data_IF_456950955684
#
_entry.id   IF_456950955684
#
_cell.length_a   1.000
_cell.length_b   1.000
_cell.length_c   1.000
_cell.angle_alpha   90.00
_cell.angle_beta   90.00
_cell.angle_gamma   90.00
#
_symmetry.space_group_name_H-M   'P 1'
#
loop_
_entity.id
_entity.type
_entity.pdbx_description
1 polymer ?
#
# COMPACT_ATOMS: atom_id res chain seq x y z
N UNK A 1 18.12 -11.84 1.36
CA UNK A 1 18.73 -11.15 0.27
C UNK A 1 18.29 -9.72 0.86
N UNK A 2 19.00 -8.92 1.11
CA UNK A 2 18.15 -7.41 1.28
C UNK A 2 18.31 -6.85 -0.01
N UNK A 3 16.96 -5.81 -0.15
CA UNK A 3 16.72 -5.29 -1.55
C UNK A 3 17.44 -3.73 -1.57
N UNK A 4 18.37 -4.03 -1.96
CA UNK A 4 18.75 -2.69 -2.32
C UNK A 4 18.47 -1.47 -2.79
N UNK A 5 18.85 -0.50 -2.74
CA UNK A 5 17.77 0.96 -3.62
C UNK A 5 17.79 0.72 -5.33
N UNK A 6 19.18 0.10 -5.41
CA UNK A 6 19.15 0.01 -6.84
C UNK A 6 18.43 -1.41 -7.61
N UNK A 7 17.61 -1.95 -6.94
CA UNK A 7 17.06 -3.26 -7.30
C UNK A 7 15.72 -2.57 -7.38
N UNK A 8 15.32 -2.08 -5.76
CA UNK A 8 13.93 -1.30 -5.95
C UNK A 8 13.74 -0.25 -7.18
N UNK A 9 14.88 0.58 -7.75
CA UNK A 9 14.49 1.23 -8.75
C UNK A 9 14.56 0.55 -9.87
N UNK A 10 14.83 -0.91 -10.19
CA UNK A 10 14.50 -1.44 -11.59
C UNK A 10 13.50 -1.87 -11.78
N UNK A 11 12.86 -2.04 -10.49
CA UNK A 11 11.37 -2.55 -10.48
C UNK A 11 10.30 -1.58 -10.56
N UNK A 12 10.34 -0.32 -10.28
CA UNK A 12 9.41 0.63 -10.42
C UNK A 12 9.82 1.78 -10.95
N UNK A 13 11.44 1.79 -12.05
CA UNK A 13 11.47 2.91 -12.53
C UNK A 13 11.38 4.26 -12.45
N UNK A 14 11.31 4.28 -10.85
CA UNK A 14 11.22 5.56 -10.43
C UNK A 14 12.47 6.08 -9.21
N UNK A 15 13.31 6.92 -8.85
CA UNK A 15 14.17 7.66 -8.07
C UNK A 15 13.71 7.65 -6.60
N UNK A 16 12.14 8.62 -6.38
CA UNK A 16 11.73 9.28 -4.95
C UNK A 16 11.01 7.92 -4.74
N UNK A 17 11.01 7.30 -4.33
CA UNK A 17 10.41 5.88 -3.72
C UNK A 17 11.60 5.73 -2.64
N UNK A 18 10.49 5.35 -1.68
CA UNK A 18 11.13 4.59 -0.07
C UNK A 18 10.58 3.42 0.23
N UNK A 19 11.34 2.78 0.91
CA UNK A 19 11.24 0.89 1.18
C UNK A 19 10.93 0.87 2.67
N UNK A 20 9.97 0.08 3.29
CA UNK A 20 9.48 -0.48 4.23
C UNK A 20 9.73 -1.81 4.59
N UNK A 21 9.93 -2.52 5.45
CA UNK A 21 9.40 -4.11 5.36
C UNK A 21 8.99 -4.06 6.15
N UNK A 22 7.58 -5.16 5.65
CA UNK A 22 6.74 -5.42 6.66
C UNK A 22 6.15 -7.01 6.78
N UNK A 23 5.35 -7.26 8.03
CA UNK A 23 4.58 -8.56 7.83
C UNK A 23 3.11 -8.45 7.46
N UNK A 24 2.06 -8.84 6.28
CA UNK A 24 1.18 -8.61 5.80
C UNK A 24 0.43 -10.18 4.92
N UNK A 25 -0.22 -10.04 6.43
CA UNK A 25 -1.22 -11.49 5.76
C UNK A 25 -0.56 -12.55 6.35
N UNK A 26 0.75 -12.24 7.32
CA UNK A 26 1.85 -13.66 7.58
C UNK A 26 2.73 -13.66 6.44
N UNK A 27 2.82 -12.75 5.34
CA UNK A 27 4.25 -12.85 4.31
C UNK A 27 5.20 -11.48 5.00
N UNK A 28 6.32 -11.78 4.76
CA UNK A 28 6.80 -10.85 4.97
C UNK A 28 7.61 -10.01 3.61
N UNK A 29 6.90 -8.60 3.34
CA UNK A 29 6.82 -8.33 2.17
C UNK A 29 7.60 -6.73 2.02
N UNK A 30 8.31 -6.38 1.14
CA UNK A 30 9.15 -5.00 1.27
C UNK A 30 7.92 -3.95 0.32
N UNK A 31 7.42 -3.19 1.01
CA UNK A 31 6.51 -2.82 0.31
C UNK A 31 7.34 -1.28 0.43
N UNK A 32 7.23 -0.86 -1.10
CA UNK A 32 8.15 0.37 -2.14
C UNK A 32 6.71 1.09 -2.35
N UNK A 33 7.07 2.79 -1.31
CA UNK A 33 6.07 4.02 -1.70
C UNK A 33 6.54 5.09 -1.61
N UNK A 34 5.50 5.81 -2.04
CA UNK A 34 6.04 7.14 -1.89
C UNK A 34 5.03 7.68 -1.13
N UNK A 35 5.64 9.03 0.26
CA UNK A 35 4.80 9.85 1.34
C UNK A 35 4.33 10.90 0.38
N UNK A 36 2.87 10.99 0.79
CA UNK A 36 2.21 12.06 0.26
C UNK A 36 1.95 12.96 1.31
N UNK A 37 2.99 14.70 1.16
CA UNK A 37 3.23 15.22 2.11
C UNK A 37 2.25 16.26 2.21
N UNK A 38 0.94 15.85 2.32
CA UNK A 38 -0.14 16.77 2.31
C UNK A 38 -1.16 16.17 2.82
N UNK A 39 -1.14 14.48 3.03
CA UNK A 39 -1.97 13.92 3.98
C UNK A 39 -0.90 13.80 5.31
N UNK A 40 0.03 13.54 5.39
CA UNK A 40 1.26 13.45 6.40
C UNK A 40 0.64 14.81 7.21
N UNK A 41 0.71 16.12 6.36
CA UNK A 41 0.44 17.36 7.62
C UNK A 41 -0.96 17.22 8.11
N UNK A 42 -1.87 16.67 7.24
CA UNK A 42 -3.22 16.76 7.81
C UNK A 42 -3.59 15.70 8.88
N UNK A 43 -2.35 14.69 8.74
CA UNK A 43 -2.25 14.00 10.24
C UNK A 43 -1.55 14.43 11.19
N UNK A 44 -0.91 15.35 11.40
CA UNK A 44 0.32 15.42 12.16
C UNK A 44 -0.50 15.71 13.57
N UNK A 45 0.29 15.52 14.54
CA UNK A 45 -0.95 15.59 16.14
C UNK A 45 -2.32 14.80 16.23
N UNK A 46 -2.93 14.27 15.26
CA UNK A 46 -3.88 13.80 15.16
C UNK A 46 -4.32 12.68 15.62
N UNK A 47 -5.17 11.87 16.36
CA UNK A 47 -5.44 10.94 16.25
C UNK A 47 -5.34 9.50 15.11
N UNK A 48 -4.57 8.30 15.44
CA UNK A 48 -4.35 7.13 14.55
C UNK A 48 -5.78 7.01 14.28
N UNK A 49 -5.92 6.73 12.64
CA UNK A 49 -6.85 5.86 12.22
C UNK A 49 -6.69 4.13 12.49
N UNK A 50 -7.65 3.75 13.43
CA UNK A 50 -7.73 2.31 14.02
C UNK A 50 -7.89 1.48 12.41
N UNK A 51 -7.56 0.33 13.50
CA UNK A 51 -7.33 -0.91 12.38
C UNK A 51 -8.60 -1.42 11.64
N UNK A 52 -9.95 -1.15 11.95
CA UNK A 52 -11.19 -1.66 11.58
C UNK A 52 -11.18 -0.96 10.17
N UNK A 53 -11.73 -2.29 9.41
CA UNK A 53 -12.29 -2.13 7.98
C UNK A 53 -13.67 -0.94 7.83
N UNK A 54 -14.07 -1.39 8.60
CA UNK A 54 -15.25 -0.46 7.99
C UNK A 54 -15.36 1.20 8.44
N UNK A 55 -13.86 1.98 9.30
CA UNK A 55 -13.76 3.19 8.82
C UNK A 55 -13.48 3.49 7.78
N UNK A 56 -12.41 3.26 7.06
CA UNK A 56 -11.96 2.63 5.46
C UNK A 56 -13.01 2.69 4.64
N UNK A 57 -14.13 1.85 4.57
CA UNK A 57 -15.12 1.54 3.78
C UNK A 57 -16.26 2.98 3.69
N UNK A 58 -16.34 3.37 4.85
CA UNK A 58 -17.23 4.94 4.90
C UNK A 58 -16.28 5.84 4.74
N UNK A 59 -14.83 5.91 4.74
CA UNK A 59 -14.16 7.28 3.84
C UNK A 59 -14.34 6.63 2.60
N UNK A 60 -13.95 5.70 2.24
CA UNK A 60 -13.68 5.17 0.71
C UNK A 60 -15.20 5.63 -0.46
N UNK A 61 -16.07 5.27 0.68
CA UNK A 61 -17.81 5.69 0.02
C UNK A 61 -17.96 7.33 -0.13
N UNK A 62 -17.17 8.05 0.31
CA UNK A 62 -17.58 9.43 0.46
C UNK A 62 -16.58 10.06 -0.16
N UNK A 63 -16.85 10.94 -1.64
CA UNK A 63 -15.83 11.62 -2.34
C UNK A 63 -15.23 12.34 -1.67
N UNK A 64 -13.87 12.70 -2.37
CA UNK A 64 -13.10 13.36 -1.55
C UNK A 64 -13.14 15.02 -1.87
N UNK A 65 -13.33 15.61 -0.95
CA UNK A 65 -13.04 17.37 -0.89
C UNK A 65 -14.85 17.40 -1.29
N UNK A 66 -16.41 16.94 -1.32
CA UNK A 66 -17.11 17.06 -2.07
C UNK A 66 -17.77 17.48 -0.46
N UNK A 67 -19.37 18.14 -0.35
CA UNK A 67 -20.27 17.89 0.60
C UNK A 67 -21.48 17.03 0.82
N UNK A 68 -21.23 15.70 1.20
CA UNK A 68 -22.67 15.04 1.59
C UNK A 68 -23.02 15.10 2.84
N UNK A 69 -24.76 15.28 2.03
CA UNK A 69 -25.69 15.04 3.39
C UNK A 69 -25.74 13.86 4.69
N UNK A 70 -25.52 14.63 5.42
CA UNK A 70 -25.44 13.33 6.60
C UNK A 70 -27.12 11.77 6.39
N UNK A 71 -28.34 13.11 5.61
CA UNK A 71 -29.13 12.19 5.65
C UNK A 71 -29.25 11.34 4.14
N UNK A 72 -27.81 11.66 3.36
CA UNK A 72 -27.96 10.56 2.26
C UNK A 72 -26.81 9.31 2.23
N UNK A 73 -26.47 9.40 3.85
CA UNK A 73 -25.48 8.22 4.60
C UNK A 73 -26.17 6.97 4.81
N UNK A 74 -25.94 5.76 4.62
CA UNK A 74 -26.48 4.26 5.56
C UNK A 74 -26.63 5.20 6.30
N UNK A 75 -27.28 3.98 7.24
CA UNK A 75 -27.52 3.58 8.84
C UNK A 75 -26.50 3.13 9.13
N UNK A 76 -25.26 2.30 8.67
CA UNK A 76 -24.04 1.74 8.98
C UNK A 76 -23.24 2.82 9.06
N UNK A 77 -22.89 3.88 7.45
CA UNK A 77 -22.07 5.16 7.63
C UNK A 77 -22.43 6.00 8.61
N UNK A 78 -23.32 6.06 9.30
CA UNK A 78 -24.20 7.31 10.36
C UNK A 78 -23.37 6.93 11.68
N UNK A 79 -23.56 5.31 11.68
CA UNK A 79 -23.32 5.22 12.75
C UNK A 79 -21.43 4.85 13.42
N UNK A 80 -20.88 4.79 12.21
CA UNK A 80 -19.43 4.55 12.19
C UNK A 80 -18.78 6.35 12.03
N UNK A 81 -19.81 7.33 11.53
CA UNK A 81 -18.98 8.47 11.44
C UNK A 81 -18.15 9.26 12.63
N UNK A 82 -19.53 9.01 13.71
CA UNK A 82 -18.33 9.77 15.51
C UNK A 82 -17.42 8.78 15.48
N UNK A 83 -17.27 7.87 15.22
CA UNK A 83 -15.66 7.56 15.38
C UNK A 83 -14.36 7.66 14.52
N UNK A 84 -14.79 8.02 13.24
CA UNK A 84 -13.54 8.98 12.38
C UNK A 84 -13.04 9.44 13.13
N UNK A 85 -11.54 10.21 13.04
CA UNK A 85 -10.94 11.33 13.56
C UNK A 85 -11.12 12.32 13.20
N UNK A 86 -11.31 13.71 13.65
CA UNK A 86 -11.23 15.07 12.81
C UNK A 86 -10.76 15.25 12.04
N UNK A 87 -9.18 15.07 11.55
CA UNK A 87 -8.22 15.35 10.68
C UNK A 87 -8.66 14.74 8.97
N UNK A 88 -9.79 13.39 9.16
CA UNK A 88 -10.10 12.55 7.98
C UNK A 88 -11.57 13.20 7.67
N UNK A 89 -12.13 14.63 8.17
CA UNK A 89 -13.23 14.81 7.52
C UNK A 89 -14.04 16.45 8.20
N UNK A 90 -14.08 17.26 7.43
CA UNK A 90 -15.08 18.49 7.66
C UNK A 90 -16.33 17.96 8.11
N UNK A 91 -17.22 18.61 8.93
CA UNK A 91 -18.64 19.35 9.03
C UNK A 91 -19.58 20.02 9.53
N UNK A 92 -20.04 20.39 8.66
CA UNK A 92 -21.06 21.78 8.63
C UNK A 92 -22.19 21.41 8.22
N UNK A 93 -23.79 22.07 8.62
CA UNK A 93 -25.12 21.99 8.41
C UNK A 93 -25.32 20.68 8.25
N UNK A 94 -25.20 19.73 9.03
CA UNK A 94 -26.02 18.35 8.91
C UNK A 94 -25.05 17.82 7.03
N UNK A 95 -23.78 18.37 6.79
CA UNK A 95 -23.25 17.69 5.54
C UNK A 95 -21.68 17.31 6.24
N UNK A 96 -21.24 16.13 5.83
CA UNK A 96 -19.63 15.87 5.54
C UNK A 96 -19.03 15.94 4.98
N UNK A 97 -17.50 15.97 4.70
CA UNK A 97 -17.03 16.54 3.43
C UNK A 97 -15.66 15.24 4.10
N UNK A 98 -15.05 14.55 3.29
CA UNK A 98 -13.65 13.77 3.25
C UNK A 98 -12.84 14.89 2.60
N UNK A 99 -11.78 14.65 3.49
CA UNK A 99 -10.75 15.72 3.51
C UNK A 99 -9.05 15.05 3.09
N UNK A 100 -9.33 13.60 4.21
CA UNK A 100 -8.26 12.91 3.93
C UNK A 100 -8.05 11.48 2.94
N UNK A 101 -7.10 11.40 2.59
CA UNK A 101 -7.09 9.64 1.54
C UNK A 101 -5.41 9.46 1.91
N UNK A 102 -5.07 8.27 1.55
CA UNK A 102 -3.74 7.51 1.43
C UNK A 102 -2.97 8.47 1.90
N UNK A 103 -2.12 8.06 3.31
CA UNK A 103 -1.23 9.06 3.67
C UNK A 103 0.30 8.41 2.34
N UNK A 104 0.75 7.42 1.86
CA UNK A 104 1.81 6.85 0.79
C UNK A 104 0.41 6.72 -0.06
N UNK A 105 1.39 6.45 -1.42
CA UNK A 105 1.14 5.96 -2.74
C UNK A 105 1.92 4.54 -2.73
N UNK A 106 1.21 3.33 -2.57
CA UNK A 106 1.81 2.68 -2.63
C UNK A 106 2.09 1.80 -4.26
N UNK A 107 3.49 1.75 -4.58
CA UNK A 107 3.93 1.69 -5.91
C UNK A 107 3.85 0.11 -6.39
N UNK A 108 4.30 -1.03 -5.01
CA UNK A 108 4.33 -2.06 -5.43
C UNK A 108 4.91 -3.02 -3.92
N UNK A 109 4.30 -4.53 -3.75
CA UNK A 109 4.74 -4.86 -2.91
C UNK A 109 5.59 -6.00 -3.49
N UNK A 110 6.89 -6.31 -2.86
CA UNK A 110 7.86 -7.08 -3.12
C UNK A 110 7.83 -8.37 -2.15
N UNK A 111 7.55 -9.61 -2.96
CA UNK A 111 7.94 -10.85 -2.32
C UNK A 111 9.03 -11.35 -2.84
N UNK A 112 9.84 -11.69 -1.89
CA UNK A 112 11.02 -12.58 -1.67
C UNK A 112 10.90 -14.00 -1.94
N UNK A 113 11.11 -14.71 -2.53
CA UNK A 113 11.40 -15.98 -2.08
C UNK A 113 12.56 -17.05 -3.13
N UNK A 114 12.49 -18.34 -2.27
CA UNK A 114 13.31 -19.46 -2.90
C UNK A 114 13.33 -19.77 -4.02
N UNK A 115 11.73 -20.37 -4.22
CA UNK A 115 11.07 -20.42 -5.50
C UNK A 115 10.35 -19.93 -5.43
N UNK A 116 9.92 -19.88 -7.43
CA UNK A 116 8.77 -19.04 -7.88
C UNK A 116 7.22 -19.16 -7.41
N UNK A 117 7.51 -20.36 -7.06
CA UNK A 117 5.65 -20.81 -7.12
C UNK A 117 5.11 -20.39 -5.40
N UNK A 118 6.23 -21.37 -4.51
CA UNK A 118 5.62 -20.77 -2.79
C UNK A 118 5.64 -19.12 -3.06
N UNK A 119 6.55 -18.22 -3.73
CA UNK A 119 6.27 -17.00 -3.81
C UNK A 119 5.73 -16.29 -4.32
N UNK A 120 5.12 -16.95 -5.47
CA UNK A 120 3.76 -16.59 -6.46
C UNK A 120 2.59 -16.86 -5.44
N UNK A 121 2.25 -17.93 -5.27
CA UNK A 121 1.09 -18.45 -4.38
C UNK A 121 1.25 -17.44 -2.70
N UNK A 122 2.35 -17.07 -2.09
CA UNK A 122 2.00 -16.06 -1.32
C UNK A 122 1.67 -14.69 -1.88
N UNK A 123 1.93 -14.13 -2.69
CA UNK A 123 1.90 -12.48 -2.83
C UNK A 123 -0.21 -13.18 -3.70
N UNK A 124 -0.40 -13.58 -4.38
CA UNK A 124 -1.71 -14.29 -4.46
C UNK A 124 -2.67 -14.32 -3.22
N UNK A 125 -2.33 -14.38 -2.36
CA UNK A 125 -2.87 -14.16 -0.99
C UNK A 125 -2.87 -12.82 -0.19
N UNK A 126 -2.19 -12.33 -1.02
CA UNK A 126 -2.13 -10.84 -0.45
C UNK A 126 -3.53 -9.92 -1.24
N UNK A 127 -3.97 -10.99 -1.79
CA UNK A 127 -5.27 -10.00 -3.10
C UNK A 127 -4.50 -8.91 -3.79
N UNK A 128 -5.30 -8.17 -4.73
CA UNK A 128 -5.45 -6.98 -5.37
C UNK A 128 -4.94 -5.90 -4.81
N UNK A 129 -4.52 -5.49 -3.37
CA UNK A 129 -4.47 -4.62 -2.43
C UNK A 129 -3.86 -3.37 -2.84
N UNK A 130 -2.18 -3.98 -3.79
CA UNK A 130 -1.43 -3.05 -4.16
C UNK A 130 -1.03 -3.98 -5.21
N UNK A 131 -0.03 -2.95 -6.38
CA UNK A 131 0.43 -3.98 -7.00
C UNK A 131 1.61 -5.03 -6.39
N UNK A 132 1.99 -6.20 -6.90
CA UNK A 132 2.63 -7.14 -6.23
C UNK A 132 3.22 -7.44 -7.19
N UNK A 133 4.97 -7.66 -7.07
CA UNK A 133 5.95 -8.59 -7.68
C UNK A 133 6.54 -9.62 -6.55
N UNK A 134 6.69 -10.77 -7.46
CA UNK A 134 7.85 -11.94 -6.78
C UNK A 134 9.14 -11.49 -7.37
N UNK A 135 10.13 -12.19 -6.59
CA UNK A 135 11.89 -12.03 -6.74
C UNK A 135 11.90 -12.93 -5.98
N UNK A 136 12.78 -13.96 -7.12
CA UNK A 136 13.48 -15.19 -6.92
C UNK A 136 14.24 -15.51 -7.83
N UNK A 137 15.39 -16.71 -7.65
CA UNK A 137 16.96 -16.63 -8.26
C UNK A 137 16.23 -17.39 -9.55
N UNK A 138 17.47 -17.17 -10.25
CA UNK A 138 17.02 -17.50 -12.06
C UNK A 138 16.20 -19.20 -12.06
N UNK A 139 15.47 -18.84 -12.60
CA UNK A 139 14.10 -19.67 -13.13
C UNK A 139 14.75 -20.60 -13.90
N UNK A 140 15.31 -20.85 -14.61
CA UNK A 140 16.31 -22.11 -15.59
C UNK A 140 15.02 -22.28 -16.47
N UNK A 141 14.79 -23.81 -16.77
CA UNK A 141 13.92 -24.55 -17.26
C UNK A 141 12.27 -23.72 -17.34
N UNK A 142 11.94 -23.28 -16.00
CA UNK A 142 10.35 -23.14 -15.62
C UNK A 142 10.44 -21.86 -15.69
N UNK A 143 11.31 -20.95 -16.55
CA UNK A 143 11.11 -19.48 -16.68
C UNK A 143 9.71 -18.88 -17.69
N UNK A 144 9.25 -19.90 -19.22
CA UNK A 144 8.49 -19.77 -19.46
C UNK A 144 7.20 -20.27 -18.53
N UNK A 145 6.94 -20.97 -18.00
CA UNK A 145 5.61 -21.25 -17.34
C UNK A 145 5.34 -20.39 -15.89
N UNK A 146 6.33 -19.76 -15.22
CA UNK A 146 6.75 -19.36 -14.60
C UNK A 146 5.85 -17.73 -14.82
N UNK A 147 6.47 -17.24 -16.00
CA UNK A 147 5.98 -15.75 -16.46
C UNK A 147 4.48 -15.77 -17.00
N UNK A 148 4.13 -16.89 -17.40
CA UNK A 148 2.46 -17.03 -17.63
C UNK A 148 2.00 -17.67 -16.57
N UNK A 149 2.06 -17.82 -15.97
CA UNK A 149 1.39 -18.18 -14.37
C UNK A 149 1.28 -16.87 -13.71
N UNK A 150 2.39 -15.83 -13.49
CA UNK A 150 2.65 -14.38 -13.24
C UNK A 150 1.80 -14.12 -13.73
N UNK A 151 1.61 -13.50 -15.05
CA UNK A 151 0.96 -12.89 -16.07
C UNK A 151 -0.75 -13.00 -15.71
N UNK A 152 -1.29 -14.30 -15.57
CA UNK A 152 -2.45 -14.72 -15.36
C UNK A 152 -3.31 -13.87 -13.98
N UNK A 153 -2.19 -13.94 -13.17
CA UNK A 153 -2.73 -13.99 -11.86
C UNK A 153 -2.28 -12.05 -11.68
N UNK A 154 -1.64 -11.25 -12.57
CA UNK A 154 -1.44 -10.03 -12.95
C UNK A 154 -0.08 -9.55 -12.01
N UNK A 155 0.51 -10.61 -10.99
CA UNK A 155 1.76 -10.32 -10.41
C UNK A 155 2.86 -10.58 -11.37
N UNK A 156 3.86 -9.35 -10.46
CA UNK A 156 4.82 -9.08 -11.74
C UNK A 156 6.05 -10.39 -11.06
N UNK A 157 7.10 -10.56 -11.83
CA UNK A 157 7.64 -11.95 -11.88
C UNK A 157 9.24 -11.45 -12.12
N UNK A 158 10.21 -11.23 -11.21
CA UNK A 158 11.65 -10.94 -11.72
C UNK A 158 12.58 -11.76 -11.32
N UNK A 159 13.44 -12.31 -11.45
CA UNK A 159 15.22 -13.16 -11.46
C UNK A 159 16.22 -11.96 -10.80
N UNK A 160 16.57 -12.66 -9.27
CA UNK A 160 17.70 -12.00 -9.29
C UNK A 160 18.84 -12.51 -9.16
N UNK A 161 19.99 -12.01 -9.82
CA UNK A 161 21.53 -12.84 -10.73
C UNK A 161 22.19 -11.62 -11.15
N UNK A 162 24.04 -12.08 -10.77
CA UNK A 162 24.97 -11.10 -11.52
C UNK A 162 24.94 -9.76 -10.70
N UNK A 163 24.44 -9.70 -9.38
CA UNK A 163 24.21 -8.43 -9.16
C UNK A 163 23.26 -7.38 -9.18
N UNK A 164 22.09 -7.91 -9.79
CA UNK A 164 21.17 -7.27 -10.06
C UNK A 164 19.67 -7.55 -9.82
N UNK A 165 18.88 -7.14 -10.78
CA UNK A 165 17.08 -7.75 -10.81
C UNK A 165 16.75 -7.73 -12.57
N UNK A 166 15.84 -8.57 -12.74
CA UNK A 166 15.68 -8.72 -14.41
C UNK A 166 14.37 -9.01 -13.99
N UNK A 167 13.25 -7.78 -14.74
CA UNK A 167 11.54 -7.95 -14.67
C UNK A 167 11.93 -8.68 -16.19
N UNK A 168 11.24 -10.00 -15.74
CA UNK A 168 9.81 -10.86 -16.99
C UNK A 168 9.06 -10.33 -17.19
N UNK A 169 7.90 -9.95 -15.90
CA UNK A 169 7.09 -9.88 -16.61
C UNK A 169 6.59 -8.55 -14.94
N UNK A 170 5.77 -7.45 -15.95
CA UNK A 170 5.64 -6.47 -15.28
C UNK A 170 4.33 -6.30 -14.31
N UNK A 171 4.06 -6.17 -12.99
CA UNK A 171 2.36 -6.27 -12.13
C UNK A 171 1.52 -5.75 -12.72
N UNK A 172 0.02 -6.06 -12.62
CA UNK A 172 -1.19 -5.11 -12.79
C UNK A 172 -0.33 -3.51 -11.83
N UNK A 173 -0.82 -2.71 -12.38
CA UNK A 173 -0.81 -1.52 -11.60
C UNK A 173 -2.06 -0.88 -11.00
N UNK A 174 -3.56 -1.19 -11.30
CA UNK A 174 -4.41 -0.99 -10.68
C UNK A 174 -5.65 -1.75 -9.65
N UNK A 175 -5.74 -0.91 -8.77
CA UNK A 175 -6.28 -1.48 -7.78
C UNK A 175 -7.71 -1.28 -7.52
N UNK A 176 -8.27 -2.40 -8.00
CA UNK A 176 -10.22 -2.46 -7.93
C UNK A 176 -10.75 -2.16 -7.02
N UNK A 177 -11.77 -1.23 -7.57
CA UNK A 177 -12.36 -0.58 -6.08
C UNK A 177 -13.06 -1.21 -4.63
N UNK A 178 -13.38 -2.63 -5.28
CA UNK A 178 -13.86 -3.40 -3.98
C UNK A 178 -12.39 -3.99 -2.87
N UNK A 179 -11.34 -3.19 -3.71
CA UNK A 179 -9.79 -3.30 -2.79
C UNK A 179 -9.61 -2.30 -2.02
N UNK A 180 -10.15 -1.07 -2.35
CA UNK A 180 -9.68 0.98 -2.29
C UNK A 180 -9.85 0.47 -1.30
N UNK A 181 -10.73 0.21 0.20
CA UNK A 181 -11.02 0.23 1.84
C UNK A 181 -9.57 -0.58 2.10
N UNK A 182 -8.90 -2.05 1.43
CA UNK A 182 -7.74 -2.30 1.98
C UNK A 182 -6.40 -1.97 1.67
N UNK A 183 -6.29 -1.28 0.49
CA UNK A 183 -5.53 -0.44 0.06
C UNK A 183 -5.36 0.86 0.75
N UNK A 184 -6.20 1.09 1.06
CA UNK A 184 -5.87 2.69 2.13
C UNK A 184 -5.34 1.93 3.37
N UNK A 185 -6.13 0.94 3.64
CA UNK A 185 -5.39 0.23 5.42
C UNK A 185 -4.37 0.15 5.13
N UNK A 186 -3.60 -0.33 4.42
CA UNK A 186 -1.96 -0.89 3.96
C UNK A 186 -1.54 0.18 4.06
N UNK A 187 -1.76 1.39 3.46
CA UNK A 187 -1.07 2.58 2.98
C UNK A 187 -0.68 2.92 4.56
N UNK A 188 -1.74 3.26 5.30
CA UNK A 188 -1.77 3.64 6.62
C UNK A 188 -0.43 2.68 7.61
N UNK A 189 -0.99 1.31 7.60
CA UNK A 189 -0.03 0.41 7.86
C UNK A 189 1.80 0.90 7.52
N UNK A 190 1.98 1.11 6.40
CA UNK A 190 3.27 1.32 5.20
C UNK A 190 4.03 2.60 5.74
N UNK A 191 2.61 3.32 6.17
CA UNK A 191 2.99 5.10 6.88
C UNK A 191 3.79 5.01 8.03
N UNK A 192 2.98 4.14 9.05
CA UNK A 192 2.87 4.06 10.69
C UNK A 192 4.91 3.53 10.16
N UNK A 193 4.67 1.95 9.72
CA UNK A 193 6.16 1.07 9.76
C UNK A 193 7.39 2.16 9.33
N UNK A 194 7.23 3.48 8.67
CA UNK A 194 7.82 4.16 8.34
C UNK A 194 8.32 5.02 9.01
N UNK A 195 7.42 5.46 9.82
CA UNK A 195 7.65 6.25 10.72
C UNK A 195 8.36 6.00 11.97
N UNK A 196 7.95 4.22 12.53
CA UNK A 196 8.78 3.68 13.46
C UNK A 196 10.21 3.30 13.15
N UNK A 197 10.54 3.44 11.79
CA UNK A 197 11.89 2.93 11.32
C UNK A 197 12.82 4.31 11.08
N UNK A 198 12.14 5.05 11.15
CA UNK A 198 12.85 6.74 10.92
C UNK A 198 13.94 7.05 12.07
N UNK A 199 14.75 6.76 12.05
CA UNK A 199 16.05 6.94 13.53
C UNK A 199 15.16 8.61 13.77
N UNK A 200 14.44 9.15 14.39
CA UNK A 200 14.12 10.26 14.71
C UNK A 200 15.43 11.48 15.17
N UNK A 201 15.29 12.14 13.94
CA UNK A 201 16.02 13.42 14.34
C UNK A 201 15.82 14.03 15.20
N UNK A 202 16.62 14.65 16.27
CA UNK A 202 16.16 15.61 17.34
C UNK A 202 16.03 16.84 16.70
N UNK A 203 15.19 17.70 16.79
CA UNK A 203 14.61 19.08 16.51
C UNK A 203 16.00 19.61 16.73
N UNK A 204 16.77 20.76 16.26
CA UNK A 204 17.53 21.99 16.58
C UNK A 204 16.67 22.51 17.52
N UNK A 205 16.98 22.52 18.59
CA UNK A 205 16.91 23.68 19.97
C UNK A 205 16.75 24.77 19.17
N UNK A 206 15.72 25.51 19.62
CA UNK A 206 16.00 26.72 19.82
C UNK A 206 16.23 27.66 20.96
#
# INVERSE_FOLDING_TARGET
MELRSHHVRTLVGSVDVRTVDLCVGGSAVTAVYRPVEEQGRLRAGGRVLGPRLGLYQVLQALPLGEWVPVDALTERERRILPALPAWTRSRRNRRVRRIADAPVRLDLLVIQGKGWLDALDRACALGPVAPRTVVCPPLGEDRQRACWEADYYGVGLAEHGGGGVRVLVRPRTGVPESAAALHWRLAERVHRAAEEGEPSSPAPAQ
#
